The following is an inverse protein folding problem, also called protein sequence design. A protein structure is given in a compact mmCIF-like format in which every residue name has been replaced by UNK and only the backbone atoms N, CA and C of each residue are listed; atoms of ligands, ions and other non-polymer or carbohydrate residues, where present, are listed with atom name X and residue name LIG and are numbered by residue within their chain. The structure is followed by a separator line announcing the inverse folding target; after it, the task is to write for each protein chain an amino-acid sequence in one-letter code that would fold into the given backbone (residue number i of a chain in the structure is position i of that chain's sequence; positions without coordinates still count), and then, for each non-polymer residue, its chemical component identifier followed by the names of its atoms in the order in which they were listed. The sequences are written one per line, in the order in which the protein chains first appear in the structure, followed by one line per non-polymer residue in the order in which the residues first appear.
data_IF_901753714926
#
_entry.id   IF_901753714926
#
_cell.length_a   1.000
_cell.length_b   1.000
_cell.length_c   1.000
_cell.angle_alpha   90.00
_cell.angle_beta   90.00
_cell.angle_gamma   90.00
#
_symmetry.space_group_name_H-M   'P 1'
#
loop_
_entity.id
_entity.type
_entity.pdbx_description
1 polymer ?
#
# COMPACT_ATOMS: atom_id res chain seq x y z
N UNK A 1 -8.15 19.39 14.43
CA UNK A 1 -6.58 19.55 14.65
C UNK A 1 -6.19 18.43 16.22
N UNK A 2 -7.11 18.39 16.98
CA UNK A 2 -7.28 17.75 18.08
C UNK A 2 -7.94 15.98 17.92
N UNK A 3 -8.49 15.46 17.00
CA UNK A 3 -9.23 14.40 16.67
C UNK A 3 -8.09 13.45 15.67
N UNK A 4 -7.46 14.50 14.78
CA UNK A 4 -6.47 13.66 13.77
C UNK A 4 -5.54 13.37 14.61
N UNK A 5 -4.69 14.15 15.70
CA UNK A 5 -3.71 13.96 16.75
C UNK A 5 -4.02 12.30 17.28
N UNK A 6 -5.73 12.68 18.11
CA UNK A 6 -5.86 11.16 18.68
C UNK A 6 -6.27 9.88 18.02
N UNK A 7 -6.52 10.05 16.63
CA UNK A 7 -6.41 8.96 15.28
C UNK A 7 -4.88 8.79 15.54
N UNK A 8 -4.11 9.46 14.84
CA UNK A 8 -3.04 9.24 15.10
C UNK A 8 -2.31 8.04 15.86
N UNK A 9 -2.04 8.78 17.39
CA UNK A 9 -2.07 8.44 18.40
C UNK A 9 -2.43 6.64 18.10
N UNK A 10 -4.00 6.69 18.64
CA UNK A 10 -4.56 5.32 18.74
C UNK A 10 -3.74 3.98 17.55
N UNK A 11 -3.39 4.65 15.82
CA UNK A 11 -3.05 3.91 15.45
C UNK A 11 -1.97 3.48 15.69
N UNK A 12 -0.57 4.77 16.00
CA UNK A 12 0.56 4.51 16.53
C UNK A 12 0.54 3.13 17.68
N UNK A 13 -0.13 3.03 18.63
CA UNK A 13 -0.40 2.25 19.71
C UNK A 13 -0.88 0.67 19.22
N UNK A 14 -2.16 1.19 18.19
CA UNK A 14 -1.85 -0.50 17.75
C UNK A 14 -1.08 -0.93 17.07
N UNK A 15 -0.22 -0.32 16.38
CA UNK A 15 0.87 -0.32 15.34
C UNK A 15 1.54 -1.04 16.66
N UNK A 16 2.38 -0.13 17.58
CA UNK A 16 3.27 -0.97 18.26
C UNK A 16 2.67 -2.58 19.19
N UNK A 17 1.60 -2.09 19.39
CA UNK A 17 0.79 -3.45 20.16
C UNK A 17 0.93 -4.65 19.13
N UNK A 18 0.43 -4.27 18.03
CA UNK A 18 0.52 -5.80 16.94
C UNK A 18 1.25 -6.08 16.23
N UNK A 19 2.36 -4.98 16.43
CA UNK A 19 3.54 -5.87 15.77
C UNK A 19 4.94 -6.21 16.97
N UNK A 20 4.11 -6.39 18.14
CA UNK A 20 5.04 -7.03 19.59
C UNK A 20 5.61 -8.47 19.07
N UNK A 21 6.82 -8.50 19.65
CA UNK A 21 7.90 -7.89 20.54
C UNK A 21 8.85 -6.61 19.20
N UNK A 22 8.47 -5.94 18.20
CA UNK A 22 9.51 -5.53 17.68
C UNK A 22 9.82 -4.34 18.42
N UNK A 23 8.75 -3.65 19.13
CA UNK A 23 8.99 -2.54 19.72
C UNK A 23 10.06 -2.48 21.28
N UNK A 24 10.21 -3.80 21.94
CA UNK A 24 10.88 -4.16 22.24
C UNK A 24 12.48 -4.70 22.05
N UNK A 25 13.00 -4.93 20.51
CA UNK A 25 14.00 -4.77 20.38
C UNK A 25 13.78 -3.82 18.79
N UNK A 26 13.82 -3.00 19.30
CA UNK A 26 13.44 -1.90 17.76
C UNK A 26 14.67 -1.69 17.08
N UNK A 27 15.64 -1.36 17.69
CA UNK A 27 17.37 -1.04 17.07
C UNK A 27 18.25 -2.14 17.20
N UNK A 28 17.53 -3.77 17.48
CA UNK A 28 18.33 -4.63 17.13
C UNK A 28 17.92 -5.56 15.64
N UNK A 29 16.31 -5.76 15.57
CA UNK A 29 15.79 -6.61 15.07
C UNK A 29 14.86 -6.19 13.96
N UNK A 30 14.60 -6.76 12.81
CA UNK A 30 13.48 -6.22 12.02
C UNK A 30 12.68 -7.61 11.91
N UNK A 31 11.44 -7.37 11.68
CA UNK A 31 10.23 -8.12 11.39
C UNK A 31 10.82 -9.27 10.70
N UNK A 32 10.47 -10.96 10.38
CA UNK A 32 10.51 -11.46 9.61
C UNK A 32 10.91 -12.55 10.25
N UNK A 33 11.17 -13.97 9.49
CA UNK A 33 11.57 -15.15 9.62
C UNK A 33 12.91 -15.81 9.34
N UNK A 34 13.44 -14.48 8.53
CA UNK A 34 14.77 -14.54 8.00
C UNK A 34 15.00 -14.95 6.36
N UNK A 35 13.84 -14.94 5.65
CA UNK A 35 13.94 -15.88 4.50
C UNK A 35 14.10 -14.22 4.06
N UNK A 36 13.04 -12.94 3.62
CA UNK A 36 12.75 -12.14 2.83
C UNK A 36 13.08 -11.15 3.25
N UNK A 37 13.09 -10.46 5.16
CA UNK A 37 13.56 -9.46 5.48
C UNK A 37 15.04 -8.85 5.34
N UNK A 38 16.01 -9.88 5.16
CA UNK A 38 17.81 -9.32 4.73
C UNK A 38 17.84 -8.97 3.41
N UNK A 39 17.03 -9.43 2.28
CA UNK A 39 16.49 -8.98 0.55
C UNK A 39 16.25 -7.48 1.08
N UNK A 40 14.97 -7.04 1.98
CA UNK A 40 14.11 -5.77 1.75
C UNK A 40 14.76 -4.91 2.72
N UNK A 41 15.71 -5.24 3.70
CA UNK A 41 16.46 -4.74 4.28
C UNK A 41 17.88 -4.15 3.47
N UNK A 42 17.85 -5.15 2.24
CA UNK A 42 19.15 -4.64 1.69
C UNK A 42 18.96 -3.39 0.68
N UNK A 43 17.35 -3.80 -0.01
CA UNK A 43 16.72 -2.74 -0.58
C UNK A 43 16.93 -1.42 -0.70
N UNK A 44 16.39 -1.40 0.84
CA UNK A 44 16.14 0.04 1.75
C UNK A 44 17.80 0.77 1.50
N UNK A 45 19.11 -0.19 1.89
CA UNK A 45 20.16 0.00 1.84
C UNK A 45 20.82 0.85 0.87
N UNK A 46 20.60 -0.49 -0.57
CA UNK A 46 21.05 -0.30 -1.95
C UNK A 46 20.60 1.33 -2.84
N UNK A 47 19.18 1.78 -2.36
CA UNK A 47 19.02 2.71 -2.86
C UNK A 47 19.42 3.94 -2.41
N UNK A 48 20.19 4.59 -1.50
CA UNK A 48 20.70 5.45 -1.27
C UNK A 48 22.00 5.47 -1.01
N UNK A 49 22.49 4.02 -1.05
CA UNK A 49 23.75 4.21 -1.81
C UNK A 49 24.16 4.34 -2.82
N UNK A 50 23.26 3.51 -4.17
CA UNK A 50 23.55 3.97 -5.31
C UNK A 50 23.42 5.35 -5.74
N UNK A 51 22.21 6.24 -5.17
CA UNK A 51 21.79 7.26 -5.65
C UNK A 51 22.98 8.75 -4.90
N UNK A 52 23.04 8.12 -3.65
CA UNK A 52 23.82 9.67 -2.08
C UNK A 52 25.68 9.23 -2.45
N UNK A 53 26.09 7.68 -2.01
CA UNK A 53 26.98 7.68 -1.94
C UNK A 53 28.02 7.56 -3.35
N UNK A 54 27.37 6.64 -4.50
CA UNK A 54 27.74 6.25 -5.51
C UNK A 54 27.95 7.80 -6.34
N UNK A 55 27.08 8.54 -6.73
CA UNK A 55 26.55 9.46 -7.18
C UNK A 55 26.14 8.77 -8.91
N UNK A 56 24.90 7.42 -8.84
CA UNK A 56 25.00 6.76 -9.52
C UNK A 56 23.37 6.95 -9.63
N UNK A 57 22.70 7.48 -10.53
CA UNK A 57 21.05 7.35 -10.88
C UNK A 57 20.55 6.37 -11.71
N UNK A 58 21.60 5.47 -11.86
CA UNK A 58 20.52 3.69 -11.92
C UNK A 58 20.63 3.15 -10.94
N UNK A 59 19.45 3.08 -10.51
CA UNK A 59 19.29 2.04 -9.49
C UNK A 59 18.80 0.39 -9.52
N UNK A 60 18.91 0.70 -10.81
CA UNK A 60 18.27 -1.02 -11.13
C UNK A 60 19.01 -1.87 -12.06
N UNK A 61 20.56 -1.12 -11.75
CA UNK A 61 21.68 -2.69 -12.27
C UNK A 61 22.55 -2.58 -11.42
N UNK A 62 23.12 -3.78 -10.92
CA UNK A 62 24.06 -4.21 -9.53
C UNK A 62 24.92 -5.01 -10.72
N UNK A 63 25.90 -4.61 -11.13
CA UNK A 63 26.92 -5.71 -11.49
C UNK A 63 28.35 -6.32 -10.91
N UNK A 64 27.70 -6.53 -9.72
CA UNK A 64 29.08 -7.01 -8.37
C UNK A 64 27.99 -8.23 -7.69
N UNK A 65 27.18 -8.22 -8.08
CA UNK A 65 26.28 -9.66 -7.01
C UNK A 65 26.31 -10.99 -7.35
N UNK A 66 26.22 -11.11 -8.99
CA UNK A 66 26.40 -12.36 -9.71
C UNK A 66 27.54 -11.85 -10.80
N UNK A 67 28.69 -10.90 -10.68
CA UNK A 67 29.70 -11.14 -11.24
C UNK A 67 30.61 -12.27 -11.99
N UNK A 68 30.56 -12.59 -13.07
CA UNK A 68 30.49 -11.24 -13.97
C UNK A 68 29.20 -10.91 -14.74
N UNK A 69 28.46 -11.13 -14.52
CA UNK A 69 26.61 -11.06 -14.90
C UNK A 69 25.87 -9.83 -14.15
N UNK A 70 25.71 -8.74 -14.83
CA UNK A 70 24.93 -7.64 -14.39
C UNK A 70 23.57 -8.08 -14.34
N UNK A 71 22.96 -7.77 -13.01
CA UNK A 71 21.59 -7.95 -12.16
C UNK A 71 21.11 -7.26 -12.73
N UNK A 72 19.50 -7.15 -13.53
CA UNK A 72 18.76 -5.79 -13.96
C UNK A 72 17.34 -5.88 -12.37
N UNK A 73 17.30 -4.94 -11.32
CA UNK A 73 16.65 -5.42 -10.29
C UNK A 73 15.02 -4.43 -10.82
N UNK A 74 14.61 -4.61 -12.36
CA UNK A 74 13.56 -3.68 -12.80
C UNK A 74 12.52 -4.64 -12.47
N UNK A 75 13.10 -6.14 -12.57
CA UNK A 75 11.87 -7.39 -12.37
C UNK A 75 11.90 -7.81 -10.70
N UNK A 76 12.48 -7.15 -9.82
CA UNK A 76 12.88 -7.25 -8.47
C UNK A 76 12.20 -6.59 -8.06
N UNK A 77 11.80 -6.82 -6.42
CA UNK A 77 11.07 -6.03 -5.54
C UNK A 77 11.31 -5.08 -4.95
N UNK A 78 12.20 -4.14 -5.52
CA UNK A 78 13.26 -3.34 -4.72
C UNK A 78 12.38 -2.52 -4.35
N UNK A 79 11.61 -2.09 -4.16
CA UNK A 79 10.71 -0.68 -3.30
C UNK A 79 11.59 0.41 -3.27
N UNK A 80 12.16 1.15 -4.81
CA UNK A 80 12.78 2.24 -4.69
C UNK A 80 11.99 3.39 -4.13
N UNK A 81 10.96 3.73 -3.42
CA UNK A 81 10.85 4.93 -3.05
C UNK A 81 10.49 4.62 -1.28
N UNK A 82 10.34 3.43 -0.73
CA UNK A 82 11.05 2.95 0.53
C UNK A 82 12.62 2.84 0.61
N UNK A 83 13.20 2.66 -0.03
CA UNK A 83 14.64 3.08 0.13
C UNK A 83 15.04 4.84 -0.28
N UNK A 84 14.49 5.20 -1.02
CA UNK A 84 14.63 7.06 -0.82
C UNK A 84 14.01 7.74 0.78
N UNK A 85 12.97 6.96 0.96
CA UNK A 85 12.15 7.68 2.32
C UNK A 85 13.11 6.71 3.47
N UNK A 86 13.74 5.71 3.19
CA UNK A 86 14.30 5.66 4.24
C UNK A 86 16.25 6.36 4.39
N UNK A 87 16.63 6.73 3.76
CA UNK A 87 18.05 7.62 3.05
C UNK A 87 17.84 8.76 4.60
N UNK A 88 17.52 9.32 5.25
CA UNK A 88 17.13 10.41 5.74
C UNK A 88 17.09 9.59 7.41
N UNK A 89 16.54 8.44 7.34
CA UNK A 89 16.63 7.74 8.81
C UNK A 89 17.80 6.84 8.67
N UNK A 90 18.04 6.51 7.63
CA UNK A 90 19.52 5.76 8.05
C UNK A 90 20.61 6.49 8.38
N UNK A 91 20.97 7.65 8.00
CA UNK A 91 22.32 8.66 8.25
C UNK A 91 21.83 8.91 9.65
N UNK A 92 20.90 9.08 10.22
CA UNK A 92 20.67 9.65 11.80
C UNK A 92 20.19 8.84 13.10
N UNK A 93 20.10 7.48 11.78
CA UNK A 93 19.67 6.15 13.43
C UNK A 93 19.68 4.72 12.45
N UNK A 94 20.12 4.44 11.67
CA UNK A 94 20.81 3.40 11.13
C UNK A 94 19.73 2.28 10.04
N UNK A 95 20.30 1.53 9.56
CA UNK A 95 19.35 1.00 8.33
C UNK A 95 18.19 -0.04 9.45
N UNK A 96 18.58 -0.44 10.50
CA UNK A 96 17.12 -1.61 11.20
C UNK A 96 16.38 -0.53 11.73
N UNK A 97 16.55 0.34 11.65
CA UNK A 97 15.58 1.52 12.30
C UNK A 97 14.58 1.94 11.81
N UNK A 98 15.24 2.71 10.74
CA UNK A 98 15.18 3.16 9.57
C UNK A 98 13.72 2.03 8.78
N UNK A 99 14.23 1.22 8.60
CA UNK A 99 12.96 -0.31 8.27
C UNK A 99 11.86 -0.53 9.05
N UNK A 100 12.59 -0.30 10.39
CA UNK A 100 10.84 -0.45 11.89
C UNK A 100 10.31 0.61 11.22
N UNK A 101 10.88 1.99 11.55
CA UNK A 101 9.76 2.81 11.37
C UNK A 101 9.59 2.99 9.92
N UNK A 102 9.64 2.62 8.45
CA UNK A 102 8.68 2.74 7.22
C UNK A 102 7.99 1.45 7.56
N UNK A 103 7.97 0.32 8.24
CA UNK A 103 7.25 -0.14 8.55
C UNK A 103 6.18 -0.16 9.47
N UNK A 104 6.12 0.51 10.61
CA UNK A 104 4.92 0.94 11.57
C UNK A 104 4.26 2.27 10.50
N UNK A 105 5.21 2.94 9.77
CA UNK A 105 4.49 4.29 9.26
C UNK A 105 3.26 3.81 8.31
N UNK A 106 3.53 2.58 7.65
CA UNK A 106 2.42 2.20 6.13
C UNK A 106 1.59 1.29 7.38
N UNK A 107 1.52 1.01 8.33
CA UNK A 107 0.21 0.63 9.05
C UNK A 107 -0.24 2.03 9.69
N UNK A 108 0.31 2.91 10.39
CA UNK A 108 -0.39 3.85 10.94
C UNK A 108 -0.98 5.08 9.27
N UNK A 109 -0.16 5.52 8.32
CA UNK A 109 -0.65 5.85 7.32
C UNK A 109 -1.86 5.13 6.08
N UNK A 110 -1.69 3.85 6.73
CA UNK A 110 -2.49 2.78 5.68
C UNK A 110 -4.43 3.12 6.74
N UNK A 111 -4.04 3.07 8.08
CA UNK A 111 -5.46 3.15 8.74
C UNK A 111 -5.98 4.50 8.29
N UNK A 112 -4.56 5.59 8.73
CA UNK A 112 -5.40 7.13 8.90
C UNK A 112 -5.83 7.55 7.47
N UNK A 113 -5.22 6.79 5.65
CA UNK A 113 -5.63 7.31 4.71
C UNK A 113 -6.97 6.61 4.80
N UNK A 114 -7.34 5.50 5.58
CA UNK A 114 -8.89 4.42 5.10
C UNK A 114 -9.86 5.61 5.85
N UNK A 115 -9.20 5.79 7.33
CA UNK A 115 -10.00 6.79 8.33
C UNK A 115 -10.47 7.64 7.20
N UNK A 116 -9.88 8.81 6.60
CA UNK A 116 -10.30 9.98 6.24
C UNK A 116 -10.84 9.37 4.74
N UNK A 117 -10.64 8.10 4.09
CA UNK A 117 -11.71 7.76 2.78
C UNK A 117 -12.95 7.55 3.41
N UNK A 118 -13.11 7.03 4.56
CA UNK A 118 -14.25 6.57 5.16
C UNK A 118 -14.85 7.69 5.95
N UNK A 119 -14.15 8.95 6.20
CA UNK A 119 -14.89 10.00 6.96
C UNK A 119 -15.73 10.92 5.69
N UNK A 120 -14.54 10.96 4.46
CA UNK A 120 -15.04 11.31 3.44
C UNK A 120 -16.21 11.17 3.02
N UNK A 121 -17.19 9.71 2.77
CA UNK A 121 -17.90 8.75 2.37
C UNK A 121 -19.08 8.96 2.87
N UNK A 122 -18.70 8.87 4.58
CA UNK A 122 -20.01 9.31 5.14
C UNK A 122 -20.21 10.43 5.87
N UNK A 123 -19.67 11.54 5.15
CA UNK A 123 -19.83 12.84 5.39
C UNK A 123 -21.16 13.47 4.35
N UNK A 124 -22.06 13.59 5.54
CA UNK A 124 -23.50 14.53 5.12
C UNK A 124 -22.53 15.64 4.96
N UNK A 125 -23.85 16.24 3.11
CA UNK A 125 -23.96 17.38 2.72
C UNK A 125 -24.31 18.17 3.68
N UNK A 126 -23.64 19.13 4.53
CA UNK A 126 -23.98 20.41 5.30
C UNK A 126 -25.19 20.98 4.96
N UNK A 127 -26.47 20.28 5.66
CA UNK A 127 -27.82 21.10 5.57
C UNK A 127 -27.30 22.01 6.99
N UNK A 128 -28.69 23.39 5.86
CA UNK A 128 -28.45 24.47 6.44
C UNK A 128 -29.16 24.56 8.07
N UNK A 129 -29.68 23.27 8.47
CA UNK A 129 -30.53 23.71 9.47
C UNK A 129 -29.55 23.41 10.98
N UNK A 130 -29.93 23.43 12.15
CA UNK A 130 -29.03 23.92 13.60
C UNK A 130 -28.96 21.85 13.83
N UNK A 131 -27.82 21.32 14.15
CA UNK A 131 -27.63 20.15 14.18
C UNK A 131 -28.74 19.72 15.64
N UNK A 132 -29.92 18.74 15.18
CA UNK A 132 -30.77 18.29 16.27
C UNK A 132 -29.86 16.89 17.19
N UNK A 133 -30.18 16.84 18.78
CA UNK A 133 -29.19 15.83 19.00
C UNK A 133 -29.59 14.53 18.42
N UNK A 134 -30.07 14.03 17.32
CA UNK A 134 -30.07 13.22 16.64
C UNK A 134 -28.78 13.29 15.73
N UNK A 135 -28.46 13.94 14.71
CA UNK A 135 -27.38 14.71 14.20
C UNK A 135 -26.01 14.85 14.82
N UNK A 136 -26.00 14.80 16.20
CA UNK A 136 -25.10 14.34 17.31
C UNK A 136 -24.43 13.12 17.25
N UNK A 137 -25.59 12.28 17.27
CA UNK A 137 -25.27 10.97 17.43
C UNK A 137 -24.79 9.97 16.08
N UNK A 138 -25.32 10.55 15.31
CA UNK A 138 -25.33 10.59 13.30
C UNK A 138 -23.58 10.53 13.36
N UNK A 139 -22.79 11.59 13.77
CA UNK A 139 -21.40 12.14 13.38
C UNK A 139 -20.69 10.86 14.84
N UNK A 140 -20.88 10.82 15.86
CA UNK A 140 -20.44 10.04 16.75
C UNK A 140 -20.47 8.29 16.01
N UNK A 141 -21.22 7.91 15.48
CA UNK A 141 -21.35 6.77 14.71
C UNK A 141 -20.57 6.53 13.64
N UNK A 142 -20.78 7.60 12.75
CA UNK A 142 -19.74 8.07 11.86
C UNK A 142 -18.13 8.23 11.96
N UNK A 143 -18.10 8.69 13.24
CA UNK A 143 -16.32 8.69 13.24
C UNK A 143 -15.55 7.73 13.97
N UNK A 144 -16.66 6.61 15.09
CA UNK A 144 -16.35 5.36 15.10
C UNK A 144 -16.09 4.13 14.23
N UNK A 145 -17.24 4.57 13.16
CA UNK A 145 -17.27 3.61 11.63
C UNK A 145 -15.88 3.91 11.14
N UNK A 146 -15.64 5.34 10.73
CA UNK A 146 -14.46 5.60 9.80
C UNK A 146 -12.97 5.26 10.90
N UNK A 147 -12.97 5.24 12.25
CA UNK A 147 -11.79 4.90 12.94
C UNK A 147 -11.80 3.38 13.17
N UNK A 148 -12.98 2.61 12.81
CA UNK A 148 -12.74 0.95 12.47
C UNK A 148 -12.70 0.69 11.48
N UNK A 149 -12.97 1.27 10.33
CA UNK A 149 -12.60 1.59 9.10
C UNK A 149 -10.99 1.31 8.78
N UNK A 150 -10.34 2.57 9.17
CA UNK A 150 -9.02 2.52 9.24
C UNK A 150 -8.06 1.58 10.17
N UNK A 151 -8.87 0.86 11.21
CA UNK A 151 -8.29 -0.51 11.67
C UNK A 151 -8.50 -1.77 11.14
N UNK A 152 -9.88 -1.91 10.39
CA UNK A 152 -9.80 -2.99 9.32
C UNK A 152 -8.83 -2.87 8.23
N UNK A 153 -8.18 -1.49 7.54
CA UNK A 153 -7.93 -1.65 6.41
C UNK A 153 -5.70 -1.71 7.37
N UNK A 154 -5.96 -0.79 8.61
CA UNK A 154 -4.10 -0.84 8.66
C UNK A 154 -3.87 -2.05 9.25
N UNK A 155 -4.60 -3.13 9.61
CA UNK A 155 -4.30 -4.07 10.77
C UNK A 155 -4.99 -5.12 10.34
N UNK A 156 -5.08 -5.51 8.98
CA UNK A 156 -5.71 -7.13 8.33
C UNK A 156 -4.91 -7.87 8.70
N UNK A 157 -5.17 -9.05 8.76
CA UNK A 157 -4.65 -10.19 9.35
C UNK A 157 -3.64 -10.46 8.30
N UNK A 158 -3.96 -10.03 7.30
CA UNK A 158 -2.93 -10.41 5.86
C UNK A 158 -1.72 -9.55 5.89
N UNK A 159 -2.02 -8.67 6.16
CA UNK A 159 -0.75 -7.42 6.23
C UNK A 159 0.11 -7.93 7.54
N UNK A 160 -0.18 -7.69 8.55
CA UNK A 160 0.40 -8.68 9.52
C UNK A 160 0.70 -9.85 9.88
N UNK A 161 0.42 -11.00 8.76
CA UNK A 161 0.78 -11.80 8.65
C UNK A 161 2.33 -11.95 7.61
N UNK A 162 2.29 -10.67 6.54
CA UNK A 162 3.01 -10.29 5.67
C UNK A 162 4.36 -9.83 6.36
N UNK A 163 3.78 -8.63 7.02
CA UNK A 163 4.87 -8.06 8.07
C UNK A 163 5.66 -8.94 8.83
N UNK A 164 5.09 -10.09 9.60
CA UNK A 164 5.89 -11.60 9.87
C UNK A 164 7.06 -12.23 9.24
N UNK A 165 6.50 -12.52 7.80
CA UNK A 165 7.19 -12.72 7.17
C UNK A 165 8.50 -11.99 7.02
N UNK A 166 8.71 -10.54 6.95
CA UNK A 166 9.24 -9.93 6.54
C UNK A 166 9.40 -9.23 5.09
N UNK A 167 8.19 -9.43 4.78
CA UNK A 167 7.76 -9.05 3.26
C UNK A 167 7.54 -7.38 3.20
N UNK A 168 7.87 -6.95 3.69
CA UNK A 168 7.80 -5.24 3.98
C UNK A 168 7.16 -4.14 2.58
N UNK A 169 7.59 -5.19 1.88
CA UNK A 169 6.69 -4.71 0.28
C UNK A 169 5.50 -4.88 0.08
N UNK A 170 5.00 -6.18 0.84
CA UNK A 170 3.64 -6.14 0.64
C UNK A 170 3.24 -5.12 1.75
N UNK A 171 3.12 -4.93 3.07
CA UNK A 171 3.05 -4.31 4.31
C UNK A 171 2.87 -2.73 3.40
N UNK A 172 3.32 -2.40 2.43
CA UNK A 172 3.55 -1.03 2.16
C UNK A 172 2.39 -0.61 1.16
N UNK A 173 1.23 -1.18 1.61
CA UNK A 173 0.27 -0.88 1.19
C UNK A 173 -0.66 0.97 1.39
N UNK A 174 -0.01 1.40 2.22
CA UNK A 174 -0.49 2.40 2.86
C UNK A 174 -0.91 3.76 2.20
N UNK A 175 -0.51 3.94 0.73
CA UNK A 175 -1.40 5.00 -0.42
C UNK A 175 -2.08 4.61 -1.18
N UNK A 176 -2.45 3.67 -1.36
CA UNK A 176 -3.94 3.21 -1.75
C UNK A 176 -5.12 3.99 -1.19
N UNK A 177 -5.37 4.35 0.19
CA UNK A 177 -6.44 4.79 0.17
C UNK A 177 -6.43 6.40 0.27
N UNK A 178 -5.56 6.98 0.12
CA UNK A 178 -4.89 8.29 -0.27
C UNK A 178 -5.07 8.35 -1.72
N UNK A 179 -4.75 7.44 -2.75
CA UNK A 179 -5.21 7.15 -4.22
C UNK A 179 -6.49 7.13 -4.17
N UNK A 180 -7.19 6.48 -3.19
CA UNK A 180 -8.93 6.28 -3.40
C UNK A 180 -9.51 7.48 -2.78
N UNK A 181 -9.16 8.49 -2.18
CA UNK A 181 -9.72 9.24 -1.47
C UNK A 181 -9.78 10.42 -2.51
N UNK A 182 -8.53 10.60 -3.08
CA UNK A 182 -8.77 11.54 -4.33
C UNK A 182 -9.31 11.19 -5.54
N UNK A 183 -9.47 10.04 -5.80
CA UNK A 183 -10.46 9.82 -6.59
C UNK A 183 -12.05 10.40 -6.53
N UNK A 184 -12.27 9.54 -5.24
CA UNK A 184 -13.82 10.38 -4.66
C UNK A 184 -13.66 11.73 -4.57
N UNK A 185 -13.01 12.64 -4.37
CA UNK A 185 -13.01 14.24 -4.46
C UNK A 185 -12.81 14.31 -5.95
N UNK A 186 -12.00 13.93 -6.51
CA UNK A 186 -12.54 14.55 -8.35
C UNK A 186 -13.76 13.75 -8.35
N UNK A 187 -14.79 13.14 -8.06
CA UNK A 187 -16.22 12.42 -8.37
C UNK A 187 -16.75 13.81 -7.72
N UNK A 188 -16.73 13.95 -6.56
CA UNK A 188 -17.36 15.01 -5.99
C UNK A 188 -16.97 16.50 -6.51
N UNK A 189 -15.93 16.85 -7.30
CA UNK A 189 -15.69 18.05 -7.46
C UNK A 189 -16.41 18.60 -8.68
N UNK A 190 -16.58 20.12 -8.14
CA UNK A 190 -17.90 20.91 -8.51
C UNK A 190 -17.24 21.51 -10.01
N UNK A 191 -15.78 21.93 -10.06
CA UNK A 191 -15.02 22.36 -10.91
C UNK A 191 -13.94 22.39 -11.81
N UNK A 192 -13.49 22.24 -12.77
CA UNK A 192 -12.49 21.35 -13.47
C UNK A 192 -10.95 21.70 -12.78
N UNK A 193 -10.83 22.82 -12.24
CA UNK A 193 -9.63 22.99 -11.43
C UNK A 193 -9.22 22.59 -10.46
N UNK A 194 -10.79 21.90 -9.68
CA UNK A 194 -10.85 20.45 -8.55
C UNK A 194 -10.39 19.66 -8.80
N UNK A 195 -11.32 19.24 -9.64
CA UNK A 195 -10.86 17.54 -10.60
C UNK A 195 -9.83 17.58 -10.95
N UNK A 196 -9.34 18.61 -11.88
CA UNK A 196 -7.68 18.18 -11.92
C UNK A 196 -6.82 17.89 -10.83
N UNK A 197 -6.76 18.93 -9.75
CA UNK A 197 -6.42 18.83 -8.66
C UNK A 197 -5.86 17.86 -7.82
N UNK A 198 -7.30 16.80 -7.69
CA UNK A 198 -7.54 16.02 -7.17
C UNK A 198 -7.11 14.62 -8.07
N UNK A 199 -7.51 14.80 -9.13
CA UNK A 199 -7.37 13.76 -10.43
C UNK A 199 -5.37 13.85 -10.16
N UNK A 200 -4.59 14.93 -10.08
CA UNK A 200 -2.73 15.08 -9.59
C UNK A 200 -2.38 14.47 -8.73
N UNK A 201 -3.59 14.26 -7.62
CA UNK A 201 -3.05 13.95 -5.97
C UNK A 201 -3.43 12.47 -6.48
N UNK A 202 -4.42 11.93 -7.07
CA UNK A 202 -4.43 10.46 -6.86
C UNK A 202 -3.48 9.85 -7.89
N UNK A 203 -3.08 11.07 -8.80
CA UNK A 203 -1.65 10.10 -9.97
C UNK A 203 -0.08 10.28 -8.71
N UNK A 204 -0.27 11.43 -7.80
CA UNK A 204 0.93 10.92 -6.87
C UNK A 204 0.80 10.19 -6.00
N UNK A 205 -0.22 9.27 -5.37
CA UNK A 205 -0.19 8.34 -4.66
C UNK A 205 -0.39 7.43 -5.50
N UNK A 206 -0.82 7.17 -6.80
CA UNK A 206 -0.36 6.38 -7.54
C UNK A 206 1.01 5.39 -7.75
N UNK A 207 1.53 6.63 -8.33
CA UNK A 207 3.21 6.61 -8.67
C UNK A 207 3.97 6.23 -7.12
N UNK A 208 3.71 6.73 -6.10
CA UNK A 208 4.00 6.33 -4.68
C UNK A 208 4.10 5.10 -4.72
N UNK A 209 2.41 4.27 -4.71
CA UNK A 209 1.84 2.71 -4.79
C UNK A 209 2.93 2.27 -5.40
N UNK A 210 3.20 2.36 -6.71
CA UNK A 210 4.12 1.65 -7.79
C UNK A 210 5.48 1.48 -7.42
N UNK A 211 5.98 2.74 -7.28
CA UNK A 211 7.74 2.57 -6.84
C UNK A 211 7.58 1.99 -5.30
N UNK A 212 6.77 1.60 -4.50
CA UNK A 212 6.62 0.80 -3.14
C UNK A 212 6.25 -0.46 -3.18
N UNK A 213 5.20 -1.10 -4.11
CA UNK A 213 4.73 -2.07 -4.58
C UNK A 213 4.38 -2.26 -6.06
N UNK A 214 4.40 -2.58 -7.21
CA UNK A 214 3.81 -2.92 -8.44
C UNK A 214 2.46 -3.40 -8.56
N UNK A 215 2.71 -4.63 -7.21
CA UNK A 215 1.70 -5.60 -7.76
C UNK A 215 0.25 -5.02 -6.93
N UNK A 216 0.14 -4.23 -6.51
CA UNK A 216 -0.86 -3.08 -5.39
C UNK A 216 -0.87 -1.87 -6.66
N UNK A 217 -0.19 -1.01 -7.42
CA UNK A 217 -0.29 -0.39 -8.54
C UNK A 217 -1.02 -0.57 -9.20
N UNK A 218 -0.88 -2.48 -9.93
CA UNK A 218 -1.56 -2.95 -10.93
C UNK A 218 -3.02 -2.99 -10.95
N UNK A 219 -3.42 -3.36 -9.33
CA UNK A 219 -4.90 -3.67 -9.06
C UNK A 219 -5.20 -2.25 -8.23
N UNK A 220 -4.71 -1.48 -8.09
CA UNK A 220 -5.37 0.13 -7.92
C UNK A 220 -5.70 0.82 -9.43
N UNK A 221 -4.91 0.65 -10.77
CA UNK A 221 -5.37 0.77 -12.22
C UNK A 221 -6.57 0.14 -13.08
N UNK A 222 -7.06 -1.27 -12.43
CA UNK A 222 -8.25 -2.22 -12.51
C UNK A 222 -8.97 -1.46 -11.74
N UNK A 223 -9.01 -0.75 -10.60
CA UNK A 223 -9.85 -0.31 -9.76
C UNK A 223 -10.05 0.89 -10.35
N UNK A 224 -9.15 2.09 -10.66
CA UNK A 224 -8.98 3.38 -11.66
C UNK A 224 -9.98 3.28 -12.74
N UNK A 225 -10.01 1.84 -13.86
CA UNK A 225 -10.29 1.53 -14.66
C UNK A 225 -12.33 1.23 -14.61
N UNK A 226 -12.51 1.09 -13.52
CA UNK A 226 -13.78 0.65 -12.71
C UNK A 226 -14.62 1.06 -12.36
N UNK A 227 -13.94 2.11 -12.06
CA UNK A 227 -14.20 3.62 -11.25
C UNK A 227 -14.59 4.78 -12.42
N UNK A 228 -13.56 4.50 -13.40
CA UNK A 228 -13.85 5.41 -14.38
C UNK A 228 -15.44 5.45 -14.97
N UNK A 229 -15.35 4.28 -15.53
CA UNK A 229 -16.99 3.50 -16.45
C UNK A 229 -17.96 4.02 -15.55
N UNK A 230 -17.38 3.53 -14.21
CA UNK A 230 -18.68 3.62 -12.81
C UNK A 230 -19.12 5.16 -13.26
N UNK A 231 -18.53 6.17 -13.00
CA UNK A 231 -18.53 7.57 -12.62
C UNK A 231 -18.82 7.80 -14.27
N UNK A 232 -18.54 7.51 -15.70
CA UNK A 232 -19.04 7.71 -16.89
C UNK A 232 -20.58 7.48 -16.44
N UNK A 233 -20.96 6.47 -16.57
CA UNK A 233 -22.42 5.87 -16.39
C UNK A 233 -23.22 7.01 -15.58
N UNK A 234 -22.54 7.08 -13.87
CA UNK A 234 -23.59 8.09 -13.25
C UNK A 234 -24.02 9.39 -13.59
N UNK A 235 -22.48 9.76 -14.45
CA UNK A 235 -22.56 11.05 -14.67
C UNK A 235 -23.35 11.34 -15.86
N UNK A 236 -23.10 10.97 -16.97
CA UNK A 236 -24.07 10.36 -18.31
C UNK A 236 -25.91 10.74 -17.45
N UNK A 237 -26.53 9.76 -16.73
CA UNK A 237 -27.88 10.25 -16.04
C UNK A 237 -28.04 11.59 -15.13
N UNK A 238 -27.12 12.37 -14.84
CA UNK A 238 -27.53 13.16 -13.81
C UNK A 238 -27.34 14.44 -14.57
N UNK A 239 -26.35 14.75 -15.54
CA UNK A 239 -26.60 16.07 -16.09
C UNK A 239 -25.88 16.37 -17.29
N UNK A 240 -26.34 17.01 -18.90
CA UNK A 240 -25.81 17.21 -20.29
C UNK A 240 -24.32 18.07 -20.14
N UNK A 241 -22.88 17.42 -19.60
CA UNK A 241 -21.72 17.86 -19.38
C UNK A 241 -20.78 17.02 -19.14
N UNK A 242 -21.00 16.22 -20.19
CA UNK A 242 -20.17 15.17 -21.01
C UNK A 242 -18.60 14.95 -20.78
N UNK A 243 -18.39 16.24 -20.99
CA UNK A 243 -16.84 16.90 -21.76
C UNK A 243 -15.64 17.42 -20.44
N UNK A 244 -16.45 16.97 -18.94
CA UNK A 244 -15.32 17.77 -17.79
C UNK A 244 -14.63 16.05 -17.50
N UNK A 245 -15.54 14.76 -17.63
CA UNK A 245 -14.76 13.65 -17.19
C UNK A 245 -13.85 12.78 -17.39
N UNK A 246 -13.58 13.12 -18.71
CA UNK A 246 -11.88 12.06 -18.81
C UNK A 246 -10.50 13.16 -18.45
N UNK A 247 -10.97 14.69 -18.67
CA UNK A 247 -9.54 15.22 -18.16
C UNK A 247 -8.47 14.72 -17.38
N UNK A 248 -9.16 14.69 -15.92
CA UNK A 248 -8.31 14.66 -14.85
C UNK A 248 -8.02 13.28 -14.70
N UNK A 249 -8.93 12.21 -15.73
CA UNK A 249 -7.69 10.77 -15.60
C UNK A 249 -7.08 10.73 -16.91
N UNK A 250 -7.27 11.36 -17.93
CA UNK A 250 -5.87 11.67 -18.90
C UNK A 250 -4.73 12.36 -18.20
N UNK A 251 -5.31 13.61 -17.24
CA UNK A 251 -4.29 14.05 -16.52
C UNK A 251 -3.13 13.13 -15.67
N UNK A 252 -4.03 12.29 -14.91
CA UNK A 252 -3.82 11.64 -14.09
C UNK A 252 -3.18 10.27 -14.62
N UNK A 253 -3.25 9.84 -15.85
CA UNK A 253 -2.56 8.72 -16.80
C UNK A 253 -1.47 9.46 -17.06
N UNK A 254 -1.31 10.40 -17.23
CA UNK A 254 -0.08 10.98 -17.93
C UNK A 254 0.94 11.18 -17.11
N UNK A 255 0.47 11.83 -15.96
CA UNK A 255 1.15 12.01 -14.26
C UNK A 255 2.02 10.61 -14.02
N UNK A 256 0.91 9.25 -14.15
CA UNK A 256 1.24 8.38 -13.61
C UNK A 256 2.82 7.62 -14.88
N UNK A 257 2.46 7.43 -16.04
CA UNK A 257 3.05 6.83 -16.96
C UNK A 257 4.22 7.85 -16.83
N UNK A 258 4.30 8.89 -16.49
CA UNK A 258 6.17 9.96 -16.31
C UNK A 258 6.12 9.09 -15.30
N UNK A 259 5.97 9.29 -13.97
CA UNK A 259 6.12 8.74 -12.60
C UNK A 259 6.70 7.00 -12.94
N UNK A 260 6.28 6.51 -13.79
CA UNK A 260 6.71 4.90 -13.91
C UNK A 260 7.79 4.89 -14.88
N UNK A 261 8.15 6.00 -15.88
CA UNK A 261 8.76 5.71 -16.99
C UNK A 261 10.38 5.08 -16.62
N UNK A 262 10.92 5.88 -15.72
CA UNK A 262 12.01 5.38 -15.32
C UNK A 262 12.15 3.55 -15.10
N UNK A 263 10.96 3.17 -14.55
CA UNK A 263 10.77 1.44 -14.31
C UNK A 263 10.39 0.72 -15.50
N UNK A 264 9.68 1.62 -16.09
CA UNK A 264 9.51 0.76 -17.79
C UNK A 264 10.95 0.84 -18.75
N UNK A 265 11.53 1.99 -18.51
CA UNK A 265 12.67 2.36 -18.96
C UNK A 265 13.63 0.95 -18.98
N UNK A 266 13.84 0.55 -17.61
CA UNK A 266 15.17 -0.23 -17.11
C UNK A 266 14.51 -1.66 -17.81
N UNK A 267 12.72 -2.25 -17.49
CA UNK A 267 12.12 -3.15 -17.83
C UNK A 267 12.52 -3.49 -19.41
N UNK A 268 12.73 -2.85 -20.11
CA UNK A 268 12.83 -2.41 -21.65
C UNK A 268 13.99 -3.68 -22.32
N UNK A 269 15.27 -3.68 -21.96
CA UNK A 269 16.08 -4.36 -22.31
C UNK A 269 15.68 -6.24 -22.69
N UNK A 270 15.44 -6.47 -20.89
CA UNK A 270 14.91 -8.35 -20.75
C UNK A 270 13.89 -8.13 -21.47
N UNK A 271 12.79 -7.32 -21.25
CA UNK A 271 11.23 -7.59 -22.63
C UNK A 271 11.96 -7.71 -23.36
N UNK A 272 12.85 -7.25 -24.39
CA UNK A 272 12.75 -7.25 -25.87
C UNK A 272 14.13 -9.00 -25.67
N UNK A 273 14.76 -9.16 -24.79
CA UNK A 273 15.80 -10.13 -25.16
C UNK A 273 14.71 -11.89 -24.55
N UNK A 274 13.60 -11.67 -23.88
CA UNK A 274 13.36 -12.99 -22.92
C UNK A 274 12.26 -13.01 -23.73
N UNK A 275 11.21 -11.85 -24.07
CA UNK A 275 10.07 -11.65 -24.94
C UNK A 275 8.80 -12.43 -23.99
N UNK A 276 9.08 -13.67 -23.58
CA UNK A 276 7.88 -13.93 -22.53
C UNK A 276 8.01 -14.48 -21.09
N UNK A 277 7.47 -13.62 -20.29
CA UNK A 277 7.29 -13.54 -18.70
C UNK A 277 6.28 -13.95 -17.94
N UNK A 278 5.16 -14.87 -18.94
CA UNK A 278 4.91 -15.59 -18.50
C UNK A 278 4.68 -17.15 -17.62
N UNK A 279 4.49 -17.02 -16.79
CA UNK A 279 4.60 -18.35 -15.92
C UNK A 279 3.94 -19.62 -16.46
N UNK A 280 4.39 -20.69 -16.49
CA UNK A 280 3.54 -21.91 -16.84
C UNK A 280 2.50 -22.19 -15.89
N UNK A 281 1.46 -22.45 -16.17
CA UNK A 281 0.24 -22.84 -15.27
C UNK A 281 -0.09 -21.52 -14.40
N UNK A 282 -0.48 -21.65 -13.08
CA UNK A 282 -1.02 -20.57 -12.83
C UNK A 282 0.83 -19.94 -11.55
N UNK A 283 1.34 -20.66 -12.02
CA UNK A 283 2.81 -20.09 -11.26
C UNK A 283 2.92 -20.24 -10.05
N UNK A 284 3.14 -19.38 -8.90
CA UNK A 284 3.61 -19.21 -7.84
C UNK A 284 1.88 -19.35 -7.39
N UNK A 285 0.99 -18.83 -7.92
CA UNK A 285 -0.34 -18.74 -7.79
C UNK A 285 -1.03 -20.05 -7.40
N UNK A 286 -0.68 -20.73 -7.95
CA UNK A 286 -0.99 -22.21 -7.67
C UNK A 286 -0.87 -22.98 -5.95
N UNK A 287 0.29 -22.11 -5.78
CA UNK A 287 0.73 -22.89 -4.07
C UNK A 287 0.15 -21.57 -3.24
N UNK A 288 0.37 -20.07 -3.65
CA UNK A 288 0.03 -18.42 -2.60
C UNK A 288 -1.52 -18.45 -2.89
N UNK A 289 -2.24 -19.12 -3.41
CA UNK A 289 -3.58 -18.75 -3.26
C UNK A 289 -4.29 -19.64 -2.16
N UNK A 290 -5.43 -18.67 -1.69
CA UNK A 290 -6.43 -19.09 -0.62
C UNK A 290 -6.82 -20.48 -1.15
N UNK A 291 -7.21 -21.76 -0.69
CA UNK A 291 -8.15 -22.70 -0.43
C UNK A 291 -9.71 -22.45 0.17
N UNK A 292 -10.01 -22.87 -0.15
CA UNK A 292 -11.85 -22.94 0.53
C UNK A 292 -11.63 -23.02 2.11
N UNK A 293 -10.98 -23.55 2.13
CA UNK A 293 -10.59 -24.05 4.22
C UNK A 293 -9.86 -23.06 4.63
N UNK A 294 -9.34 -22.02 3.56
CA UNK A 294 -7.98 -20.87 3.89
C UNK A 294 -9.23 -19.87 4.43
N UNK A 295 -10.49 -19.55 4.33
CA UNK A 295 -11.19 -18.82 4.78
C UNK A 295 -12.07 -19.04 6.02
N UNK A 296 -11.56 -20.48 6.25
CA UNK A 296 -12.17 -20.57 8.14
C UNK A 296 -11.60 -21.05 8.75
N UNK A 297 -10.23 -20.97 8.59
CA UNK A 297 -8.94 -21.28 9.88
C UNK A 297 -7.73 -19.93 9.42
N UNK A 298 -7.84 -19.69 11.18
CA UNK A 298 -6.64 -18.91 11.19
C UNK A 298 -5.73 -19.00 10.97
N UNK A 299 -4.20 -18.19 10.37
CA UNK A 299 -2.99 -18.55 10.27
C UNK A 299 -2.50 -19.47 11.62
N UNK A 300 -1.46 -20.32 10.82
CA UNK A 300 -0.41 -20.88 11.84
C UNK A 300 0.28 -19.52 12.93
N UNK A 301 0.37 -18.56 12.43
CA UNK A 301 1.13 -17.71 13.23
C UNK A 301 -0.16 -17.01 13.75
N UNK A 302 -0.88 -17.45 14.56
CA UNK A 302 -2.52 -16.27 14.99
C UNK A 302 -1.73 -17.08 16.33
N UNK A 303 -1.79 -16.04 17.69
CA UNK A 303 -0.72 -16.06 19.28
C UNK A 303 -1.84 -17.28 19.65
N UNK A 304 -3.43 -17.25 19.37
CA UNK A 304 -4.13 -18.41 20.57
C UNK A 304 -4.45 -19.69 19.54
N UNK A 305 -4.89 -19.44 18.47
CA UNK A 305 -5.28 -20.80 17.86
C UNK A 305 -4.16 -21.69 16.81
N UNK A 306 -3.17 -20.66 16.66
CA UNK A 306 -1.75 -21.05 15.64
C UNK A 306 -1.70 -22.69 15.99
N UNK A 307 -1.65 -23.04 16.99
CA UNK A 307 -0.76 -24.31 17.59
C UNK A 307 -1.93 -25.28 17.16
N UNK A 308 -3.21 -25.57 17.43
CA UNK A 308 -4.70 -26.39 16.71
C UNK A 308 -4.23 -25.76 15.18
N UNK A 309 -4.16 -24.98 14.46
CA UNK A 309 -3.98 -24.82 13.20
C UNK A 309 -2.52 -25.42 13.01
N UNK A 310 -1.83 -26.01 13.70
CA UNK A 310 -0.57 -26.39 12.98
C UNK A 310 -1.06 -28.08 13.04
N UNK A 311 -1.68 -28.49 14.11
CA UNK A 311 -2.32 -29.50 13.93
C UNK A 311 -3.13 -29.98 12.90
N UNK A 312 -4.18 -29.31 12.19
CA UNK A 312 -4.35 -29.79 11.05
C UNK A 312 -3.73 -30.53 9.74
N UNK A 313 -4.88 -31.14 9.17
CA UNK A 313 -4.50 -32.06 8.15
C UNK A 313 -4.42 -31.25 6.54
N UNK A 314 -4.58 -29.92 7.09
CA UNK A 314 -4.86 -29.18 5.47
C UNK A 314 -3.48 -27.99 5.54
N UNK A 315 -3.15 -28.05 4.16
CA UNK A 315 -1.39 -27.42 4.13
C UNK A 315 -1.98 -25.72 4.90
N UNK A 316 -1.15 -25.31 5.83
CA UNK A 316 -1.36 -24.32 6.59
C UNK A 316 0.11 -23.74 6.50
N UNK A 317 1.08 -24.39 5.80
CA UNK A 317 2.76 -23.85 6.00
C UNK A 317 2.39 -22.63 5.05
N UNK A 318 1.87 -21.81 4.31
CA UNK A 318 1.92 -20.31 3.23
C UNK A 318 0.76 -19.89 3.69
N UNK A 319 0.39 -18.71 3.66
CA UNK A 319 -0.25 -17.58 3.27
C UNK A 319 -1.75 -17.88 2.82
N UNK A 320 -2.19 -19.15 2.93
CA UNK A 320 -3.13 -19.61 1.97
C UNK A 320 -4.87 -19.19 2.89
N UNK A 321 -4.35 -18.27 4.43
CA UNK A 321 -5.49 -18.23 5.29
C UNK A 321 -5.79 -16.78 5.41
N UNK A 322 -6.94 -16.62 4.96
CA UNK A 322 -7.81 -15.26 4.90
C UNK A 322 -8.71 -15.59 5.95
N UNK A 323 -7.94 -15.28 7.18
CA UNK A 323 -8.25 -15.09 8.68
C UNK A 323 -9.21 -13.75 8.93
N UNK A 324 -10.46 -14.49 8.71
CA UNK A 324 -11.18 -12.85 9.03
C UNK A 324 -11.40 -11.77 10.27
N UNK A 325 -10.68 -12.89 10.99
CA UNK A 325 -11.30 -12.48 12.84
C UNK A 325 -12.07 -13.26 13.09
#
# INVERSE_FOLDING_TARGET
MRAHLRTLLLYTLLALALTWPLAAHFTTHVPGDGIDDPALAWNLWWVPNRLISQLNPDIFHAGWMFHPIDINLAFYTLTPLNGLLSAPLQSALGLIVASNLLLLSSFVLGAYGAYLLTAELLAEPASALPPTPHHQASRFIQQNAALLAGVVYGFASSKLFYASLGQFNIASSHWIPFCVLYLVRLYQARTLRQALRNGAWAALFLVFQAWAELTYASFLLIFIAIFFVWHLCTRYRRLFRPYFAPAPYLLAGLLFAAGVAPFLWAMLPDMRAEGDFFASGGGFADTFSADLAGYLMPTRLHPLLGSWTAQSAFDNSKGQQIYLG
#
